data_IF_726684185271
#
_entry.id   IF_726684185271
#
_cell.length_a   1.000
_cell.length_b   1.000
_cell.length_c   1.000
_cell.angle_alpha   90.00
_cell.angle_beta   90.00
_cell.angle_gamma   90.00
#
_symmetry.space_group_name_H-M   'P 1'
#
loop_
_entity.id
_entity.type
_entity.pdbx_description
1 polymer ?
#
# COMPACT_ATOMS: atom_id res chain seq x y z
N UNK A 1 -8.77 20.73 11.55
CA UNK A 1 -8.16 19.20 12.16
C UNK A 1 -8.14 18.19 10.87
N UNK A 2 -6.88 17.83 10.99
CA UNK A 2 -6.68 16.69 9.75
C UNK A 2 -6.61 15.42 10.82
N UNK A 3 -7.13 14.07 10.34
CA UNK A 3 -7.10 12.72 11.15
C UNK A 3 -6.52 12.08 10.35
N UNK A 4 -5.75 10.87 10.88
CA UNK A 4 -4.89 10.04 10.15
C UNK A 4 -5.86 9.20 9.92
N UNK A 5 -5.75 8.44 8.57
CA UNK A 5 -6.54 7.08 8.47
C UNK A 5 -5.94 6.45 8.32
N UNK A 6 -5.97 4.68 8.28
CA UNK A 6 -5.47 3.85 8.15
C UNK A 6 -6.22 2.71 6.49
N UNK A 7 -4.87 2.77 5.45
CA UNK A 7 -5.54 2.10 4.39
C UNK A 7 -5.09 0.78 4.33
N UNK A 8 -6.31 -0.12 4.70
CA UNK A 8 -6.06 -1.96 4.49
C UNK A 8 -5.51 -2.00 3.07
N UNK A 9 -5.25 -3.12 2.60
CA UNK A 9 -5.95 -3.69 0.93
C UNK A 9 -6.11 -5.66 1.98
N UNK A 10 -7.38 -6.00 1.87
CA UNK A 10 -7.42 -6.92 2.17
C UNK A 10 -7.78 -7.67 0.83
N UNK A 11 -7.18 -8.52 0.65
CA UNK A 11 -7.13 -9.96 -0.55
C UNK A 11 -7.44 -10.95 -0.65
N UNK A 12 -7.91 -11.99 -1.51
CA UNK A 12 -7.08 -13.72 -1.33
C UNK A 12 -6.94 -13.45 -2.93
N UNK A 13 -5.54 -14.52 -2.64
CA UNK A 13 -5.06 -14.04 -4.26
C UNK A 13 -5.30 -15.70 -4.66
N UNK A 14 -5.56 -16.58 -3.70
CA UNK A 14 -5.47 -17.42 -3.94
C UNK A 14 -3.94 -18.34 -4.01
N UNK A 15 -4.07 -18.79 -5.38
CA UNK A 15 -2.29 -19.04 -5.68
C UNK A 15 -1.66 -17.88 -6.67
N UNK A 16 -2.07 -17.31 -6.83
CA UNK A 16 -1.87 -15.63 -7.34
C UNK A 16 -0.57 -14.99 -6.57
N UNK A 17 0.47 -14.49 -7.05
CA UNK A 17 1.32 -13.62 -6.61
C UNK A 17 0.16 -12.37 -6.93
N UNK A 18 0.77 -11.31 -5.75
CA UNK A 18 0.55 -10.13 -5.75
C UNK A 18 1.02 -9.43 -7.16
N UNK A 19 0.97 -8.53 -7.35
CA UNK A 19 1.82 -8.00 -8.79
C UNK A 19 1.70 -6.20 -8.14
N UNK A 20 0.81 -5.61 -7.60
CA UNK A 20 0.70 -4.51 -7.07
C UNK A 20 0.12 -3.60 -6.24
N UNK A 21 -0.63 -2.86 -5.22
CA UNK A 21 -0.69 -2.50 -4.15
C UNK A 21 -0.50 -0.84 -4.72
N UNK A 22 -2.05 0.23 -5.01
CA UNK A 22 -1.73 1.86 -5.42
C UNK A 22 -2.45 2.31 -5.12
N UNK A 23 -2.34 3.13 -4.42
CA UNK A 23 -3.00 4.23 -3.63
C UNK A 23 -2.80 5.74 -4.32
N UNK A 24 -4.39 6.26 -4.13
CA UNK A 24 -4.72 7.62 -5.05
C UNK A 24 -5.50 8.61 -4.91
N UNK A 25 -5.49 9.74 -4.76
CA UNK A 25 -5.84 10.70 -3.61
C UNK A 25 -6.35 11.91 -5.60
N UNK A 26 -7.51 11.58 -5.50
CA UNK A 26 -7.86 11.94 -7.06
C UNK A 26 -7.30 11.00 -7.91
N UNK A 27 -6.04 11.70 -8.73
CA UNK A 27 -5.18 11.23 -9.86
C UNK A 27 -4.32 10.62 -9.75
N UNK A 28 -3.62 11.59 -8.54
CA UNK A 28 -2.39 11.29 -8.52
C UNK A 28 -2.20 10.23 -7.16
N UNK A 29 -1.13 9.67 -7.53
CA UNK A 29 -0.83 8.16 -6.84
C UNK A 29 0.38 8.99 -5.87
N UNK A 30 0.04 8.02 -4.57
CA UNK A 30 0.87 8.49 -3.24
C UNK A 30 1.48 7.49 -2.60
N UNK A 31 1.45 6.28 -2.85
CA UNK A 31 1.38 5.01 -2.32
C UNK A 31 2.05 3.98 -3.27
N UNK A 32 2.61 3.00 -3.39
CA UNK A 32 2.76 1.84 -4.43
C UNK A 32 3.52 0.78 -3.43
N UNK A 33 2.88 -0.44 -3.38
CA UNK A 33 3.73 -1.60 -3.08
C UNK A 33 3.76 -2.64 -4.10
N UNK A 34 4.81 -3.38 -4.68
CA UNK A 34 5.01 -3.94 -5.08
C UNK A 34 6.30 -4.94 -4.83
N UNK A 35 5.59 -5.87 -4.41
CA UNK A 35 6.49 -7.72 -3.66
C UNK A 35 8.03 -7.39 -4.32
N UNK A 36 7.76 -7.68 -5.94
CA UNK A 36 9.01 -8.43 -6.34
C UNK A 36 10.01 -6.58 -6.62
N UNK A 37 9.80 -5.85 -5.95
CA UNK A 37 10.83 -4.74 -6.43
C UNK A 37 11.65 -4.43 -5.22
N UNK A 38 12.61 -3.58 -5.05
CA UNK A 38 13.63 -3.66 -3.89
C UNK A 38 13.73 -2.03 -4.30
N UNK A 39 13.30 -0.83 -3.05
CA UNK A 39 12.69 -1.34 -2.22
C UNK A 39 10.60 -1.61 -2.74
N UNK A 40 10.41 -2.49 -1.83
CA UNK A 40 9.29 -2.66 -2.21
C UNK A 40 7.87 -1.67 -1.93
N UNK A 41 8.05 -0.62 -1.62
CA UNK A 41 7.48 0.47 -1.37
C UNK A 41 8.17 1.56 -1.47
N UNK A 42 6.93 2.30 -2.19
CA UNK A 42 7.27 3.64 -2.91
C UNK A 42 6.29 4.26 -2.48
N UNK A 43 6.61 5.95 -1.96
CA UNK A 43 5.29 7.22 -1.63
C UNK A 43 6.19 8.30 -2.23
N UNK A 44 5.03 9.20 -2.74
CA UNK A 44 5.06 9.83 -4.08
C UNK A 44 4.40 10.85 -2.82
N UNK A 45 5.14 12.36 -3.33
CA UNK A 45 4.92 13.48 -2.64
C UNK A 45 3.43 13.95 -3.87
N UNK A 46 2.11 14.11 -2.35
CA UNK A 46 1.13 14.90 -3.00
C UNK A 46 0.76 15.90 -1.72
N UNK A 47 0.37 17.05 -2.31
CA UNK A 47 0.11 18.09 -1.24
C UNK A 47 -1.11 18.35 -0.62
N UNK A 48 -0.55 18.12 0.97
CA UNK A 48 -1.77 17.46 1.82
C UNK A 48 -1.64 16.14 2.16
N UNK A 49 -0.75 15.18 1.44
CA UNK A 49 -0.89 14.06 2.10
C UNK A 49 0.52 13.90 2.53
N UNK A 50 0.68 13.45 3.93
CA UNK A 50 1.59 12.49 4.60
C UNK A 50 1.68 10.73 4.82
N UNK A 51 2.50 9.94 4.14
CA UNK A 51 2.42 8.96 3.79
C UNK A 51 3.53 8.32 5.03
N UNK A 52 2.77 7.60 6.33
CA UNK A 52 3.21 6.98 7.51
C UNK A 52 3.39 5.46 6.84
N UNK A 53 4.80 5.15 6.57
CA UNK A 53 5.17 3.48 6.00
C UNK A 53 5.90 2.83 7.47
N UNK A 54 5.32 3.42 8.52
CA UNK A 54 6.36 2.58 9.55
C UNK A 54 5.16 1.44 9.98
N UNK A 55 3.70 1.13 9.54
CA UNK A 55 2.82 0.71 9.52
C UNK A 55 2.62 -0.12 8.80
N UNK A 56 3.78 -0.98 8.43
CA UNK A 56 3.34 -2.09 6.92
C UNK A 56 3.34 -3.73 7.76
N UNK A 57 1.99 -3.85 7.99
CA UNK A 57 1.39 -4.77 8.30
C UNK A 57 1.32 -5.77 7.21
N UNK A 58 2.35 -6.35 6.45
CA UNK A 58 2.06 -6.95 5.25
C UNK A 58 1.53 -8.12 5.90
N UNK A 59 0.28 -8.99 6.24
CA UNK A 59 -0.26 -10.14 6.42
C UNK A 59 -0.17 -11.20 5.61
N UNK A 60 0.91 -11.92 4.89
CA UNK A 60 0.38 -12.90 4.03
C UNK A 60 -0.24 -14.09 5.03
N UNK A 61 -1.56 -13.74 4.40
CA UNK A 61 -2.62 -14.86 5.04
C UNK A 61 -2.41 -16.06 3.80
N UNK A 62 -1.48 -16.83 4.14
CA UNK A 62 -1.72 -18.29 3.60
C UNK A 62 -3.13 -18.85 4.13
N UNK A 63 -3.78 -19.31 3.57
CA UNK A 63 -4.88 -20.41 3.81
C UNK A 63 -3.92 -21.76 3.15
N UNK A 64 -3.52 -22.27 4.23
CA UNK A 64 -3.35 -23.93 4.37
C UNK A 64 -1.40 -23.89 3.46
#
# INVERSE_FOLDING_TARGET
MGNAATLSCQYDLEQAALYSVRWYFGTEEFYRYVPKETPPTLVFPVSGINVDVSYNNISHHKPF
#
